data_IF_118688896297
#
_entry.id   IF_118688896297
#
_cell.length_a   1.000
_cell.length_b   1.000
_cell.length_c   1.000
_cell.angle_alpha   90.00
_cell.angle_beta   90.00
_cell.angle_gamma   90.00
#
_symmetry.space_group_name_H-M   'P 1'
#
loop_
_entity.id
_entity.type
_entity.pdbx_description
1 polymer ?
#
# COMPACT_ATOMS: atom_id res chain seq x y z
N UNK A 1 12.64 -4.99 -44.50
CA UNK A 1 13.63 -3.85 -44.32
C UNK A 1 14.66 -3.56 -43.52
N UNK A 2 15.17 -4.03 -42.08
CA UNK A 2 16.34 -4.01 -41.48
C UNK A 2 17.79 -4.75 -42.31
N UNK A 3 17.67 -5.79 -42.86
CA UNK A 3 18.19 -6.08 -43.88
C UNK A 3 18.37 -5.86 -44.86
N UNK A 4 17.80 -5.18 -45.77
CA UNK A 4 17.88 -4.15 -46.47
C UNK A 4 18.92 -2.98 -46.17
N UNK A 5 18.76 -2.73 -45.17
CA UNK A 5 19.05 -1.57 -45.30
C UNK A 5 20.51 -1.95 -44.67
N UNK A 6 20.62 -2.63 -43.63
CA UNK A 6 22.22 -2.95 -43.50
C UNK A 6 23.08 -3.40 -44.93
N UNK A 7 22.13 -4.29 -45.91
CA UNK A 7 22.90 -4.46 -47.10
C UNK A 7 23.61 -3.56 -47.97
N UNK A 8 22.61 -2.41 -48.10
CA UNK A 8 23.30 -1.00 -48.76
C UNK A 8 24.02 -0.21 -47.86
N UNK A 9 24.56 -0.03 -46.74
CA UNK A 9 25.12 0.87 -45.79
C UNK A 9 26.41 -0.23 -46.49
N UNK A 10 26.39 -1.20 -46.48
CA UNK A 10 27.59 -2.41 -46.38
C UNK A 10 28.33 -2.07 -47.90
N UNK A 11 27.55 -1.58 -49.07
CA UNK A 11 27.55 -1.24 -50.09
C UNK A 11 28.40 0.31 -50.51
N UNK A 12 28.15 0.96 -49.71
CA UNK A 12 28.14 2.56 -49.68
C UNK A 12 29.37 2.98 -48.81
N UNK A 13 30.64 3.01 -49.87
CA UNK A 13 32.33 3.52 -48.76
C UNK A 13 32.61 4.32 -49.26
N UNK A 14 32.14 5.51 -50.59
CA UNK A 14 32.66 7.10 -50.71
C UNK A 14 31.81 7.62 -51.40
N UNK A 15 31.50 9.01 -50.71
CA UNK A 15 30.80 9.93 -51.09
C UNK A 15 29.56 10.49 -50.26
N UNK A 16 29.32 11.23 -50.53
CA UNK A 16 27.76 11.57 -49.11
C UNK A 16 26.29 11.35 -49.99
N UNK A 17 26.22 10.41 -48.50
CA UNK A 17 25.44 9.32 -48.76
C UNK A 17 23.46 9.57 -50.13
N UNK A 18 23.72 8.93 -51.06
CA UNK A 18 23.03 9.16 -52.09
C UNK A 18 21.63 9.15 -51.32
N UNK A 19 20.85 8.60 -50.28
CA UNK A 19 19.97 8.43 -48.77
C UNK A 19 20.01 8.81 -47.72
N UNK A 20 20.51 10.15 -47.43
CA UNK A 20 20.68 11.01 -46.29
C UNK A 20 19.69 10.19 -44.97
N UNK A 21 18.48 9.78 -45.60
CA UNK A 21 17.62 9.35 -44.60
C UNK A 21 17.87 7.46 -44.20
N UNK A 22 18.59 6.99 -44.74
CA UNK A 22 18.67 5.49 -44.52
C UNK A 22 19.16 5.41 -42.81
N UNK A 23 20.23 5.97 -42.46
CA UNK A 23 20.71 6.23 -41.09
C UNK A 23 19.67 6.41 -40.13
N UNK A 24 18.64 7.63 -40.42
CA UNK A 24 17.59 7.64 -39.42
C UNK A 24 17.11 6.57 -39.10
N UNK A 25 16.35 5.74 -40.88
CA UNK A 25 15.60 4.56 -40.43
C UNK A 25 15.85 3.74 -39.77
N UNK A 26 17.24 3.26 -39.65
CA UNK A 26 17.80 1.99 -38.92
C UNK A 26 18.11 2.42 -37.42
N UNK A 27 17.90 3.68 -36.99
CA UNK A 27 18.47 4.14 -35.75
C UNK A 27 16.70 3.65 -34.89
N UNK A 28 15.77 4.84 -36.33
CA UNK A 28 14.50 4.25 -35.71
C UNK A 28 14.28 3.19 -35.37
N UNK A 29 14.10 2.32 -36.22
CA UNK A 29 13.82 1.04 -36.16
C UNK A 29 13.75 0.09 -35.21
N UNK A 30 15.41 0.24 -34.67
CA UNK A 30 15.80 -0.49 -33.47
C UNK A 30 15.81 -0.03 -32.14
N UNK A 31 15.27 1.84 -32.14
CA UNK A 31 15.27 2.34 -30.95
C UNK A 31 13.50 1.99 -30.65
N UNK A 32 12.55 2.14 -31.73
CA UNK A 32 11.12 2.28 -31.20
C UNK A 32 10.51 0.22 -31.21
N UNK A 33 11.93 -0.26 -31.92
CA UNK A 33 11.32 -1.41 -31.68
C UNK A 33 11.70 -2.50 -30.24
N UNK A 34 12.95 -1.58 -29.66
CA UNK A 34 13.17 -2.01 -28.16
C UNK A 34 11.95 -1.43 -27.05
N UNK A 35 11.18 -0.57 -27.35
CA UNK A 35 9.92 -0.04 -26.79
C UNK A 35 8.85 -0.80 -26.47
N UNK A 36 8.64 -1.66 -27.16
CA UNK A 36 7.94 -2.61 -26.84
C UNK A 36 8.43 -3.50 -25.62
N UNK A 37 8.94 -4.09 -25.47
CA UNK A 37 9.94 -5.15 -24.59
C UNK A 37 10.26 -4.40 -23.57
N UNK A 38 10.64 -3.37 -23.22
CA UNK A 38 10.43 -1.94 -21.97
C UNK A 38 9.00 -1.76 -21.60
N UNK A 39 8.12 -1.69 -22.39
CA UNK A 39 6.77 -1.28 -21.70
C UNK A 39 6.57 -2.56 -21.30
N UNK A 40 6.32 -3.69 -22.03
CA UNK A 40 6.07 -5.10 -21.08
C UNK A 40 6.66 -5.59 -20.14
N UNK A 41 7.58 -5.47 -19.78
CA UNK A 41 8.65 -5.89 -18.40
C UNK A 41 8.12 -4.65 -17.51
N UNK A 42 7.82 -3.59 -17.66
CA UNK A 42 7.32 -3.07 -16.80
C UNK A 42 6.04 -3.06 -16.23
N UNK A 43 5.40 -3.29 -17.14
CA UNK A 43 3.53 -4.01 -17.29
C UNK A 43 3.73 -5.19 -15.79
N UNK A 44 5.17 -6.20 -16.70
CA UNK A 44 4.87 -7.49 -15.56
C UNK A 44 5.45 -6.97 -14.10
N UNK A 45 5.90 -6.30 -13.67
CA UNK A 45 6.42 -5.84 -12.53
C UNK A 45 5.26 -5.01 -12.01
N UNK A 46 4.60 -4.11 -12.55
CA UNK A 46 3.23 -3.68 -12.45
C UNK A 46 2.27 -4.63 -11.66
N UNK A 47 2.29 -5.89 -12.56
CA UNK A 47 1.09 -6.73 -12.42
C UNK A 47 1.46 -7.67 -11.08
N UNK A 48 2.82 -7.47 -10.80
CA UNK A 48 3.38 -8.67 -9.79
C UNK A 48 3.10 -8.05 -8.33
N UNK A 49 3.16 -6.31 -8.25
CA UNK A 49 3.25 -5.42 -7.05
C UNK A 49 1.69 -5.20 -6.88
N UNK A 50 0.89 -5.20 -8.13
CA UNK A 50 -0.58 -5.23 -7.70
C UNK A 50 -1.28 -6.57 -7.12
N UNK A 51 -0.40 -7.84 -7.21
CA UNK A 51 -0.72 -9.75 -6.33
C UNK A 51 -0.12 -9.36 -5.14
N UNK A 52 0.85 -8.75 -5.35
CA UNK A 52 1.23 -8.46 -3.87
C UNK A 52 0.61 -7.46 -3.13
N UNK A 53 0.26 -6.45 -3.63
CA UNK A 53 -0.59 -5.46 -2.51
C UNK A 53 -1.82 -5.99 -2.54
N UNK A 54 -2.31 -7.35 -2.99
CA UNK A 54 -4.05 -7.93 -2.78
C UNK A 54 -3.51 -8.57 -1.69
N UNK A 55 -2.55 -9.53 -1.71
CA UNK A 55 -2.92 -10.59 -0.84
C UNK A 55 -1.81 -10.14 0.32
N UNK A 56 -1.42 -8.65 0.35
CA UNK A 56 -0.85 -8.18 1.97
C UNK A 56 -1.96 -8.27 2.97
N UNK A 57 -1.35 -9.24 4.23
CA UNK A 57 -2.10 -9.26 5.37
C UNK A 57 -1.53 -8.20 5.86
N UNK A 58 -2.03 -6.75 6.42
CA UNK A 58 -1.47 -6.17 6.62
C UNK A 58 -1.58 -6.60 8.53
N UNK A 59 -2.14 -7.27 9.10
CA UNK A 59 -2.39 -7.76 10.42
C UNK A 59 -1.04 -8.62 10.69
N UNK A 60 -0.33 -8.78 9.66
CA UNK A 60 1.55 -9.37 10.18
C UNK A 60 2.24 -8.17 9.91
N UNK A 61 2.02 -7.35 9.57
CA UNK A 61 3.37 -6.23 8.65
C UNK A 61 3.60 -5.70 9.91
N UNK A 62 3.57 -5.95 11.72
CA UNK A 62 4.19 -4.78 12.36
C UNK A 62 5.61 -5.37 12.49
N UNK A 63 6.06 -6.49 12.27
CA UNK A 63 7.33 -7.09 12.57
C UNK A 63 8.65 -6.55 11.25
N UNK A 64 7.96 -6.36 10.04
CA UNK A 64 8.44 -6.98 8.82
C UNK A 64 8.61 -5.41 8.01
N UNK A 65 9.98 -5.31 7.87
CA UNK A 65 10.79 -3.80 7.01
C UNK A 65 10.15 -4.21 5.22
N UNK A 66 9.98 -5.22 4.96
CA UNK A 66 9.90 -5.89 3.66
C UNK A 66 8.13 -5.39 3.31
N UNK A 67 7.14 -4.95 4.61
CA UNK A 67 6.66 -4.79 4.65
C UNK A 67 5.78 -3.19 3.96
N UNK A 68 7.14 -3.11 4.86
CA UNK A 68 6.91 -1.45 4.65
C UNK A 68 7.56 -0.69 3.12
N UNK A 69 8.49 -1.49 2.26
CA UNK A 69 9.09 -1.53 1.04
C UNK A 69 8.07 -1.77 0.19
N UNK A 70 7.21 -2.94 0.59
CA UNK A 70 6.70 -3.10 -0.35
C UNK A 70 5.46 -1.93 -0.52
N UNK A 71 4.97 -1.48 0.25
CA UNK A 71 4.06 -0.19 0.15
C UNK A 71 4.71 0.79 -0.88
N UNK A 72 6.00 1.15 -0.68
CA UNK A 72 6.96 1.81 -1.78
C UNK A 72 6.69 1.54 -2.76
N UNK A 73 6.97 0.17 -3.42
CA UNK A 73 6.98 -0.31 -4.60
C UNK A 73 5.86 0.95 -5.57
N UNK A 74 4.92 0.72 -5.56
CA UNK A 74 4.29 1.40 -6.34
C UNK A 74 4.65 2.85 -6.70
N UNK A 75 4.87 3.37 -5.58
CA UNK A 75 5.57 5.46 -6.21
C UNK A 75 6.17 4.65 -6.66
N UNK A 76 7.67 4.26 -6.00
CA UNK A 76 8.98 3.52 -7.44
C UNK A 76 8.78 3.49 -9.19
N UNK A 77 7.40 2.48 -8.84
CA UNK A 77 6.93 2.56 -10.42
C UNK A 77 6.52 3.10 -10.84
N UNK A 78 5.86 4.51 -10.32
CA UNK A 78 5.17 5.77 -11.37
C UNK A 78 6.22 6.48 -11.20
N UNK A 79 7.52 6.36 -10.72
CA UNK A 79 8.76 7.58 -10.81
C UNK A 79 9.33 7.03 -12.16
N UNK A 80 9.20 5.84 -11.95
CA UNK A 80 9.95 4.83 -13.21
C UNK A 80 9.24 5.24 -14.48
N UNK A 81 7.99 5.30 -14.12
CA UNK A 81 7.12 5.77 -15.37
C UNK A 81 7.14 7.52 -15.96
N UNK A 82 7.17 8.10 -14.98
CA UNK A 82 7.45 9.75 -15.59
C UNK A 82 8.31 9.81 -16.51
N UNK A 83 9.62 9.57 -16.41
CA UNK A 83 10.53 9.57 -17.53
C UNK A 83 10.73 8.65 -18.93
N UNK A 84 9.67 7.39 -18.39
CA UNK A 84 9.67 7.01 -19.62
C UNK A 84 8.27 7.42 -20.54
N UNK A 85 7.07 8.94 -20.34
CA UNK A 85 6.14 9.40 -20.99
C UNK A 85 6.97 10.70 -21.48
N UNK A 86 8.13 11.22 -20.80
CA UNK A 86 8.48 12.21 -21.26
C UNK A 86 9.30 11.71 -22.56
N UNK A 87 10.40 10.88 -22.51
CA UNK A 87 11.16 10.68 -23.54
C UNK A 87 10.55 9.70 -24.97
N UNK A 88 9.56 8.77 -24.61
CA UNK A 88 8.03 9.06 -25.87
C UNK A 88 7.95 10.36 -26.65
N UNK A 89 7.36 11.38 -26.05
CA UNK A 89 7.29 12.81 -26.11
C UNK A 89 8.52 13.28 -26.78
N UNK A 90 9.63 13.70 -26.76
CA UNK A 90 11.20 13.34 -27.23
C UNK A 90 11.14 12.55 -28.57
N UNK A 91 10.53 11.42 -28.61
CA UNK A 91 10.68 11.16 -29.81
C UNK A 91 9.71 10.66 -30.80
N UNK A 92 8.53 10.98 -30.47
CA UNK A 92 7.73 11.66 -31.12
C UNK A 92 7.82 13.17 -32.16
N UNK A 93 8.16 13.87 -31.12
CA UNK A 93 8.72 15.27 -32.03
C UNK A 93 9.81 15.27 -32.65
N UNK A 94 10.79 14.46 -32.56
CA UNK A 94 11.92 13.87 -33.64
C UNK A 94 11.47 13.49 -34.59
N UNK A 95 10.53 12.53 -35.09
CA UNK A 95 10.00 11.92 -35.82
C UNK A 95 9.22 12.87 -36.85
N UNK A 96 8.36 13.74 -35.58
CA UNK A 96 7.62 15.12 -36.77
C UNK A 96 8.44 15.55 -37.03
N UNK A 97 9.84 16.37 -36.55
CA UNK A 97 10.79 17.25 -37.49
C UNK A 97 11.80 16.10 -38.35
N UNK A 98 11.94 15.45 -38.52
CA UNK A 98 12.22 14.80 -39.68
C UNK A 98 11.28 14.44 -40.72
N UNK A 99 9.89 14.41 -40.86
CA UNK A 99 9.19 14.44 -41.29
C UNK A 99 9.42 15.60 -42.07
N UNK A 100 9.03 16.64 -41.82
CA UNK A 100 8.97 18.36 -41.92
C UNK A 100 10.13 18.56 -42.81
N UNK A 101 11.79 17.75 -42.30
CA UNK A 101 12.85 17.84 -42.95
C UNK A 101 12.87 17.00 -44.40
N UNK A 102 12.48 15.90 -44.81
CA UNK A 102 11.48 15.42 -45.49
C UNK A 102 10.99 16.16 -46.84
N UNK A 103 9.83 17.02 -46.45
CA UNK A 103 9.04 17.79 -46.87
C UNK A 103 9.66 18.54 -47.51
N UNK A 104 10.88 19.56 -47.03
CA UNK A 104 11.59 20.28 -46.99
C UNK A 104 12.75 19.96 -48.14
N UNK A 105 12.81 18.63 -47.98
CA UNK A 105 14.21 18.69 -48.73
C UNK A 105 13.63 18.27 -50.34
N UNK A 106 12.29 17.29 -50.60
CA UNK A 106 11.30 17.27 -51.43
C UNK A 106 11.02 18.42 -52.11
N UNK A 107 10.66 19.81 -51.27
CA UNK A 107 10.41 20.61 -52.03
C UNK A 107 11.67 21.93 -53.04
N UNK A 108 12.88 20.99 -52.37
CA UNK A 108 14.26 21.81 -53.08
C UNK A 108 14.86 20.58 -53.79
N UNK A 109 13.82 20.16 -54.12
CA UNK A 109 14.73 18.28 -55.21
C UNK A 109 16.03 17.72 -54.68
N UNK A 110 15.96 17.45 -53.58
CA UNK A 110 17.15 16.89 -52.79
C UNK A 110 16.34 15.07 -53.01
N UNK A 111 15.49 14.92 -53.17
CA UNK A 111 14.47 13.60 -53.36
C UNK A 111 14.15 13.42 -54.00
N UNK A 112 13.74 12.38 -54.49
CA UNK A 112 12.61 11.96 -55.59
C UNK A 112 11.39 12.08 -54.91
N UNK A 113 10.69 11.83 -55.57
CA UNK A 113 8.68 11.70 -55.35
C UNK A 113 8.98 10.34 -54.25
N UNK A 114 9.11 9.02 -55.16
CA UNK A 114 8.86 7.96 -54.41
C UNK A 114 9.80 7.78 -52.98
N UNK A 115 11.01 8.03 -53.30
CA UNK A 115 11.78 8.07 -52.32
C UNK A 115 11.29 9.01 -50.88
N UNK A 116 10.74 9.97 -51.05
CA UNK A 116 9.83 11.32 -50.18
C UNK A 116 8.66 10.44 -49.43
N UNK A 117 7.63 9.81 -50.50
CA UNK A 117 6.64 9.26 -49.87
C UNK A 117 6.81 7.79 -49.31
N UNK A 118 7.87 7.10 -49.65
CA UNK A 118 8.42 6.13 -48.77
C UNK A 118 8.81 6.51 -47.35
N UNK A 119 10.09 7.18 -47.50
CA UNK A 119 9.95 7.92 -46.13
C UNK A 119 9.19 8.50 -45.22
N UNK A 120 8.10 9.10 -45.58
CA UNK A 120 6.77 9.40 -45.10
C UNK A 120 6.25 8.46 -44.52
N UNK A 121 5.44 7.15 -44.98
CA UNK A 121 5.25 6.30 -44.96
C UNK A 121 5.60 5.89 -43.44
N UNK A 122 7.06 5.15 -43.72
CA UNK A 122 7.88 5.21 -42.65
C UNK A 122 8.22 6.01 -41.47
N UNK A 123 8.29 7.23 -41.24
CA UNK A 123 7.55 7.90 -40.44
C UNK A 123 6.17 7.83 -39.80
N UNK A 124 5.78 8.16 -40.55
CA UNK A 124 4.12 7.83 -40.41
C UNK A 124 3.37 6.60 -39.33
N UNK A 125 4.46 5.39 -39.81
CA UNK A 125 4.17 4.42 -39.14
C UNK A 125 4.97 4.34 -37.78
N UNK A 126 5.98 4.89 -37.29
CA UNK A 126 6.80 5.47 -36.12
C UNK A 126 6.12 5.99 -35.25
N UNK A 127 5.48 7.29 -35.70
CA UNK A 127 4.16 8.13 -35.43
C UNK A 127 3.47 7.34 -34.51
N UNK A 128 2.71 6.48 -34.91
CA UNK A 128 1.84 5.56 -34.66
C UNK A 128 1.82 5.06 -33.73
N UNK A 129 3.31 4.20 -34.01
CA UNK A 129 4.20 3.31 -33.30
C UNK A 129 3.73 3.81 -31.60
N UNK A 130 4.43 5.18 -31.62
CA UNK A 130 5.10 5.69 -30.70
C UNK A 130 3.85 6.29 -29.98
N UNK A 131 2.86 7.11 -30.36
CA UNK A 131 1.75 7.32 -29.71
C UNK A 131 1.16 6.14 -29.40
N UNK A 132 0.81 4.85 -29.70
CA UNK A 132 0.45 3.58 -28.78
C UNK A 132 1.17 3.22 -27.86
N UNK A 133 2.76 3.24 -27.93
CA UNK A 133 3.39 3.04 -26.52
C UNK A 133 3.14 4.00 -25.72
N UNK A 134 2.87 5.36 -25.82
CA UNK A 134 2.36 6.53 -25.26
C UNK A 134 0.90 6.28 -24.47
N UNK A 135 0.35 5.58 -25.09
CA UNK A 135 -1.22 5.14 -24.49
C UNK A 135 -1.11 4.34 -23.77
N UNK A 136 -0.27 3.06 -23.96
CA UNK A 136 -0.01 1.92 -23.07
C UNK A 136 1.06 2.58 -21.88
N UNK A 137 1.93 3.43 -21.69
CA UNK A 137 2.29 4.11 -20.60
C UNK A 137 1.67 4.66 -19.77
N UNK A 138 0.30 5.57 -20.74
CA UNK A 138 -0.96 6.37 -19.60
C UNK A 138 -1.88 4.87 -18.79
N UNK A 139 -1.60 3.99 -19.50
CA UNK A 139 -2.60 2.98 -18.49
C UNK A 139 -2.07 1.64 -17.90
N UNK A 140 -0.41 2.30 -17.85
CA UNK A 140 0.30 1.72 -16.59
C UNK A 140 0.37 2.42 -15.36
N UNK A 141 0.61 3.97 -16.18
CA UNK A 141 0.36 4.86 -14.92
C UNK A 141 -0.93 5.14 -14.40
N UNK A 142 -1.77 4.87 -15.00
CA UNK A 142 -3.34 4.77 -13.78
C UNK A 142 -3.71 3.27 -13.40
N UNK A 143 -2.95 1.95 -13.76
CA UNK A 143 -3.17 1.23 -13.04
C UNK A 143 -1.98 1.37 -11.69
N UNK A 144 -1.27 2.41 -11.85
CA UNK A 144 0.02 2.35 -10.61
C UNK A 144 -0.80 3.32 -9.51
N UNK A 145 -1.45 4.24 -10.26
CA UNK A 145 -2.15 5.39 -9.60
C UNK A 145 -3.57 4.62 -8.70
N UNK A 146 -3.94 3.63 -9.26
CA UNK A 146 -5.50 2.83 -8.95
C UNK A 146 -4.37 2.08 -7.50
N UNK A 147 -3.44 1.21 -7.62
CA UNK A 147 -2.62 0.34 -6.45
C UNK A 147 -2.78 1.28 -5.22
N UNK A 148 -2.33 2.82 -5.33
CA UNK A 148 -1.55 3.64 -4.54
C UNK A 148 -3.06 4.29 -3.58
N UNK A 149 -4.16 4.17 -4.24
CA UNK A 149 -5.21 4.84 -3.92
C UNK A 149 -5.79 3.74 -3.10
N UNK A 150 -6.01 2.58 -3.53
CA UNK A 150 -6.33 0.94 -2.97
C UNK A 150 -5.86 1.03 -1.66
N UNK A 151 -4.07 1.24 -1.74
CA UNK A 151 -3.41 0.91 -0.61
C UNK A 151 -3.47 1.82 0.24
N UNK A 152 -3.43 3.44 0.41
CA UNK A 152 -3.99 4.01 0.94
C UNK A 152 -5.37 3.96 1.76
N UNK A 153 -6.11 3.76 1.17
CA UNK A 153 -7.51 3.12 1.82
C UNK A 153 -7.59 1.88 2.77
N UNK A 154 -6.48 1.27 2.47
CA UNK A 154 -6.66 -0.23 3.31
C UNK A 154 -5.51 0.17 4.33
N UNK A 155 -4.79 1.15 4.04
CA UNK A 155 -3.71 1.43 5.48
C UNK A 155 -4.68 2.66 6.15
N UNK A 156 -5.51 3.31 5.97
CA UNK A 156 -6.85 4.07 6.38
C UNK A 156 -8.18 3.39 7.28
N UNK A 157 -8.08 2.44 6.72
CA UNK A 157 -9.17 1.54 7.44
C UNK A 157 -8.60 0.89 8.48
N UNK A 158 -7.69 0.27 8.25
CA UNK A 158 -6.81 -0.58 9.38
C UNK A 158 -6.29 0.53 10.46
N UNK A 159 -5.97 2.05 10.45
CA UNK A 159 -6.16 2.86 11.18
C UNK A 159 -7.57 2.82 11.77
N UNK A 160 -8.58 3.17 11.56
CA UNK A 160 -9.60 3.08 12.39
C UNK A 160 -10.02 1.60 13.17
N UNK A 161 -9.40 0.52 12.22
CA UNK A 161 -10.03 -0.76 13.45
C UNK A 161 -9.04 -0.80 14.37
N UNK A 162 -7.55 -0.11 14.38
CA UNK A 162 -7.22 -0.63 15.29
C UNK A 162 -7.63 0.54 16.83
N UNK A 163 -7.79 1.90 16.05
CA UNK A 163 -8.35 2.93 16.77
C UNK A 163 -9.74 2.52 17.73
N UNK A 164 -10.62 1.50 17.17
CA UNK A 164 -11.80 0.82 17.66
C UNK A 164 -11.64 -0.16 18.54
N UNK A 165 -10.56 -1.01 18.47
CA UNK A 165 -10.22 -1.85 18.71
C UNK A 165 -9.54 -1.53 20.84
N UNK A 166 -9.10 -0.75 20.10
CA UNK A 166 -8.48 0.21 21.56
C UNK A 166 -9.48 0.82 22.41
N UNK A 167 -10.73 1.66 21.97
CA UNK A 167 -11.71 2.48 22.43
C UNK A 167 -12.35 0.84 22.72
N UNK A 168 -12.80 -0.51 22.28
CA UNK A 168 -13.61 -1.38 23.02
C UNK A 168 -12.46 -1.88 24.20
N UNK A 169 -11.47 -2.05 24.03
CA UNK A 169 -10.97 -2.33 25.10
C UNK A 169 -11.08 -1.67 26.12
N UNK A 170 -11.10 0.10 25.67
CA UNK A 170 -10.93 0.79 27.22
C UNK A 170 -12.02 0.97 27.30
N UNK A 171 -13.42 0.57 26.97
CA UNK A 171 -14.46 0.58 27.20
C UNK A 171 -14.74 -0.60 28.08
N UNK A 172 -14.19 -1.89 27.87
CA UNK A 172 -14.35 -2.87 28.69
C UNK A 172 -13.22 -2.58 29.63
N UNK A 173 -12.42 -2.10 29.75
CA UNK A 173 -11.62 -2.00 31.28
C UNK A 173 -12.06 -1.24 32.16
N UNK A 174 -13.10 -0.16 31.67
CA UNK A 174 -14.05 0.73 32.55
C UNK A 174 -15.48 0.42 33.03
N UNK A 175 -15.79 -1.07 31.96
CA UNK A 175 -16.85 -1.95 32.35
C UNK A 175 -16.64 -2.58 33.79
N UNK A 176 -15.22 -3.16 33.48
CA UNK A 176 -15.06 -3.87 34.45
C UNK A 176 -14.36 -3.06 35.91
N UNK A 177 -13.79 -2.18 35.51
CA UNK A 177 -13.38 -1.50 36.87
C UNK A 177 -14.59 -0.60 37.51
N UNK A 178 -16.44 -0.65 36.87
CA UNK A 178 -17.03 0.00 37.52
C UNK A 178 -17.80 -1.21 38.19
N UNK A 179 -18.07 -2.38 37.71
CA UNK A 179 -18.19 -3.83 37.95
C UNK A 179 -17.28 -4.26 39.77
N UNK A 180 -16.14 -3.89 39.45
CA UNK A 180 -15.11 -3.89 40.71
C UNK A 180 -15.57 -2.94 41.77
N UNK A 181 -15.72 -1.24 41.37
CA UNK A 181 -15.84 -0.79 42.70
C UNK A 181 -17.74 -1.11 43.19
N UNK A 182 -18.37 -1.54 42.21
CA UNK A 182 -19.96 -2.11 42.80
C UNK A 182 -19.70 -3.14 43.83
N UNK A 183 -18.97 -4.38 43.13
CA UNK A 183 -18.06 -5.53 44.28
C UNK A 183 -17.89 -4.65 45.75
N UNK A 184 -16.93 -3.97 45.64
CA UNK A 184 -16.42 -3.30 47.06
C UNK A 184 -17.26 -2.69 47.55
N UNK A 185 -18.34 -1.82 47.06
CA UNK A 185 -19.02 -1.13 47.71
C UNK A 185 -20.20 -2.45 48.60
N UNK A 186 -20.70 -3.38 47.93
CA UNK A 186 -21.78 -4.38 48.15
C UNK A 186 -20.99 -4.65 49.38
N UNK A 187 -19.60 -5.66 48.78
CA UNK A 187 -19.35 -6.43 50.37
C UNK A 187 -19.03 -5.73 51.81
N UNK A 188 -18.60 -4.10 51.31
CA UNK A 188 -18.69 -2.71 52.63
C UNK A 188 -20.07 -2.83 52.79
N UNK A 189 -21.05 -2.86 52.47
CA UNK A 189 -22.15 -2.77 52.63
C UNK A 189 -22.91 -3.56 53.86
N UNK A 190 -22.40 -5.07 53.26
CA UNK A 190 -22.51 -6.36 53.97
C UNK A 190 -22.01 -6.46 55.30
N UNK A 191 -20.60 -5.74 55.08
CA UNK A 191 -20.17 -6.05 56.26
C UNK A 191 -20.53 -4.27 57.22
N UNK A 192 -20.54 -3.45 56.79
CA UNK A 192 -21.29 -2.49 57.94
C UNK A 192 -22.44 -2.61 58.73
N UNK A 193 -23.25 -4.13 57.71
CA UNK A 193 -24.63 -4.36 58.64
C UNK A 193 -24.19 -5.09 59.47
N UNK A 194 -23.43 -6.20 59.11
CA UNK A 194 -23.10 -7.14 60.35
C UNK A 194 -22.19 -7.27 61.27
N UNK A 195 -21.13 -6.02 60.98
CA UNK A 195 -19.84 -6.21 62.13
C UNK A 195 -20.21 -5.66 63.35
N UNK A 196 -21.42 -4.33 63.64
CA UNK A 196 -21.88 -4.00 64.96
C UNK A 196 -22.73 -5.02 65.66
N UNK A 197 -24.12 -6.28 64.31
CA UNK A 197 -24.85 -6.80 64.87
C UNK A 197 -23.97 -8.13 65.30
N UNK A 198 -23.02 -8.35 64.93
CA UNK A 198 -21.55 -9.39 65.88
C UNK A 198 -21.45 -8.92 66.83
N UNK A 199 -20.88 -7.82 67.29
CA UNK A 199 -20.72 -7.43 68.66
C UNK A 199 -21.88 -7.49 69.34
N UNK A 200 -22.88 -7.17 69.56
CA UNK A 200 -23.95 -7.19 69.55
C UNK A 200 -24.44 -8.20 70.65
N UNK A 201 -24.23 -9.66 69.22
CA UNK A 201 -24.85 -11.15 69.93
C UNK A 201 -23.26 -11.62 70.57
N UNK A 202 -22.37 -11.73 70.12
CA UNK A 202 -20.97 -11.40 71.91
C UNK A 202 -21.42 -11.02 72.83
N UNK A 203 -21.85 -10.04 72.93
CA UNK A 203 -22.05 -9.32 74.24
C UNK A 203 -23.26 -10.12 75.20
N UNK A 204 -24.41 -10.44 74.01
CA UNK A 204 -25.30 -10.91 74.73
C UNK A 204 -25.37 -12.55 75.29
N UNK A 205 -24.48 -12.88 74.18
CA UNK A 205 -24.14 -14.38 74.67
C UNK A 205 -22.79 -14.37 75.96
N UNK A 206 -22.22 -13.32 75.96
CA UNK A 206 -21.10 -13.61 77.08
C UNK A 206 -21.96 -12.97 78.28
N UNK A 207 -23.30 -12.32 78.48
CA UNK A 207 -24.13 -11.35 79.79
C UNK A 207 -24.79 -12.97 80.14
N UNK A 208 -25.82 -13.64 79.07
CA UNK A 208 -26.06 -15.29 79.12
C UNK A 208 -25.41 -15.75 80.22
N UNK A 209 -23.67 -16.46 79.51
CA UNK A 209 -23.02 -16.85 80.13
C UNK A 209 -23.03 -16.51 81.78
N UNK A 210 -22.42 -15.47 82.30
CA UNK A 210 -22.46 -14.43 83.29
C UNK A 210 -23.33 -15.04 84.38
N UNK A 211 -24.79 -14.23 83.67
CA UNK A 211 -26.05 -14.86 84.42
C UNK A 211 -26.54 -16.23 85.02
N UNK A 212 -26.02 -17.38 83.86
CA UNK A 212 -26.11 -19.19 84.00
C UNK A 212 -25.42 -19.08 84.68
N UNK A 213 -23.88 -18.78 85.05
CA UNK A 213 -22.72 -18.81 86.26
C UNK A 213 -23.73 -18.46 87.76
N UNK A 214 -23.75 -17.22 86.98
CA UNK A 214 -24.88 -16.71 88.63
C UNK A 214 -25.92 -17.62 89.26
N UNK A 215 -26.24 -18.32 88.50
CA UNK A 215 -27.56 -18.80 88.25
C UNK A 215 -27.35 -20.39 89.54
N UNK A 216 -26.00 -20.89 88.82
CA UNK A 216 -25.71 -22.27 89.57
C UNK A 216 -24.85 -21.60 90.88
N UNK A 217 -24.20 -20.63 90.55
CA UNK A 217 -23.98 -20.29 92.12
C UNK A 217 -24.69 -20.24 93.08
N UNK A 218 -26.15 -19.57 93.03
CA UNK A 218 -27.29 -19.31 93.90
C UNK A 218 -27.54 -20.82 94.31
N UNK A 219 -27.61 -21.87 93.50
CA UNK A 219 -28.24 -23.24 93.85
C UNK A 219 -27.13 -24.29 94.73
N UNK A 220 -25.73 -23.77 95.21
CA UNK A 220 -24.97 -24.50 95.87
C UNK A 220 -25.79 -24.39 97.31
N UNK A 221 -25.79 -25.43 97.97
CA UNK A 221 -26.39 -25.53 99.64
C UNK A 221 -25.04 -24.77 100.14
N UNK A 222 -25.06 -23.75 101.50
CA UNK A 222 -23.77 -23.78 102.46
C UNK A 222 -23.67 -24.93 103.04
N UNK A 223 -23.11 -25.44 102.83
CA UNK A 223 -22.65 -26.41 103.70
C UNK A 223 -21.36 -25.25 104.92
N UNK A 224 -22.72 -24.69 106.11
CA UNK A 224 -21.64 -24.05 107.21
C UNK A 224 -21.07 -25.14 108.04
N UNK A 225 -19.88 -25.11 108.32
CA UNK A 225 -18.91 -25.90 108.93
C UNK A 225 -19.24 -26.40 110.35
N UNK A 226 -19.07 -27.93 111.19
CA UNK A 226 -19.10 -28.35 112.38
C UNK A 226 -18.48 -29.93 111.68
#
# INVERSE_FOLDING_TARGET
MQQQIEAEITSQHAGVSKRWYWMHLLVLSAYIGNWRWCIRSLGEEIEKTVDIALTLDLSKADHDKDGLIRLLTPQYLGDKLLPLSSRLKVALETVRKLDEINTFFQSKGFMTDDDSQRFASEMAYYKTTIEGYSKSVEVLEGKVKGISDLLAVALNLKGQTVANEINDKMLQLTSEAFEDNATVRVVTLVTLIYLPASFVSVSLIQYAWYMSALTIRADSPRNEPF
#
